data_IF_946192015489
#
_entry.id   IF_946192015489
#
_cell.length_a   1.000
_cell.length_b   1.000
_cell.length_c   1.000
_cell.angle_alpha   90.00
_cell.angle_beta   90.00
_cell.angle_gamma   90.00
#
_symmetry.space_group_name_H-M   'P 1'
#
loop_
_entity.id
_entity.type
_entity.pdbx_description
1 polymer ?
#
# COMPACT_ATOMS: atom_id res chain seq x y z
N UNK A 1 -5.46 3.37 -13.29
CA UNK A 1 -5.22 3.92 -11.89
C UNK A 1 -5.57 3.60 -10.23
N UNK A 2 -5.14 3.18 -9.25
CA UNK A 2 -5.33 2.80 -8.24
C UNK A 2 -6.14 4.13 -6.98
N UNK A 3 -6.80 3.65 -6.07
CA UNK A 3 -7.41 4.69 -5.25
C UNK A 3 -7.32 4.54 -3.99
N UNK A 4 -7.32 5.98 -3.01
CA UNK A 4 -6.88 5.01 -1.45
C UNK A 4 -7.57 4.06 -1.09
N UNK A 5 -9.09 4.03 -1.86
CA UNK A 5 -9.68 3.19 -0.96
C UNK A 5 -9.55 1.39 -1.60
N UNK A 6 -9.06 1.62 -2.74
CA UNK A 6 -8.25 0.08 -3.07
C UNK A 6 -7.31 -0.19 -2.26
N UNK A 7 -6.45 0.69 -1.95
CA UNK A 7 -5.39 0.58 -1.13
C UNK A 7 -5.66 -0.15 0.52
N UNK A 8 -6.60 0.88 0.71
CA UNK A 8 -7.21 0.42 1.87
C UNK A 8 -7.67 -0.89 2.06
N UNK A 9 -8.51 -1.07 1.47
CA UNK A 9 -9.01 -2.69 0.96
C UNK A 9 -8.15 -3.69 0.84
N UNK A 10 -7.05 -3.59 0.23
CA UNK A 10 -5.62 -4.11 0.77
C UNK A 10 -5.40 -4.51 2.17
N UNK A 11 -5.02 -3.41 2.36
CA UNK A 11 -3.89 -3.29 4.18
C UNK A 11 -5.00 -4.40 4.79
N UNK A 12 -6.69 -4.01 4.77
CA UNK A 12 -7.52 -4.70 5.88
C UNK A 12 -7.84 -5.93 5.79
N UNK A 13 -7.31 -6.33 4.32
CA UNK A 13 -7.32 -7.92 4.07
C UNK A 13 -5.98 -8.57 4.52
N UNK A 14 -4.62 -7.68 4.63
CA UNK A 14 -3.32 -8.35 5.13
C UNK A 14 -3.51 -8.44 6.31
N UNK A 15 -4.00 -7.27 6.96
CA UNK A 15 -4.41 -7.51 8.27
C UNK A 15 -5.37 -8.06 8.98
N UNK A 16 -6.60 -8.48 8.11
CA UNK A 16 -7.54 -9.56 8.57
C UNK A 16 -8.09 -9.35 9.56
N UNK A 17 -8.93 -7.97 9.60
CA UNK A 17 -9.30 -7.63 11.43
C UNK A 17 -8.55 -7.11 12.55
N UNK A 18 -7.60 -7.29 12.41
CA UNK A 18 -6.54 -6.22 13.35
C UNK A 18 -6.68 -5.12 13.24
N UNK A 19 -6.55 -4.35 12.23
CA UNK A 19 -6.85 -3.12 12.24
C UNK A 19 -8.23 -2.98 13.24
N UNK A 20 -8.31 -1.69 14.44
CA UNK A 20 -8.97 -0.77 14.52
C UNK A 20 -9.76 -0.29 14.09
N UNK A 21 -11.42 -0.70 14.63
CA UNK A 21 -12.58 0.10 13.59
C UNK A 21 -12.65 1.01 13.41
N UNK A 22 -12.18 1.89 14.27
CA UNK A 22 -12.06 3.55 14.30
C UNK A 22 -11.03 3.99 13.68
N UNK A 23 -10.17 2.88 12.93
CA UNK A 23 -9.11 4.23 12.62
C UNK A 23 -9.38 3.98 10.85
N UNK A 24 -8.94 5.44 10.81
CA UNK A 24 -9.32 6.39 9.09
C UNK A 24 -7.89 5.92 8.57
N UNK A 25 -8.23 5.51 7.44
CA UNK A 25 -7.46 4.65 6.44
C UNK A 25 -7.27 6.74 5.18
N UNK A 26 -6.36 6.82 5.50
CA UNK A 26 -6.02 8.22 4.62
C UNK A 26 -5.14 8.26 3.69
N UNK A 27 -4.29 9.16 3.11
CA UNK A 27 -3.08 9.38 2.25
C UNK A 27 -2.40 10.00 3.21
N UNK A 28 -2.24 10.50 4.08
CA UNK A 28 -1.48 11.06 4.87
C UNK A 28 -1.49 9.89 6.51
N UNK A 29 -1.85 8.76 6.68
CA UNK A 29 -1.73 7.67 7.70
C UNK A 29 -0.29 6.88 7.07
N UNK A 30 0.07 6.97 7.77
CA UNK A 30 1.70 6.31 7.92
C UNK A 30 1.44 5.22 8.37
N UNK A 31 2.15 4.00 7.34
CA UNK A 31 2.16 2.62 7.12
C UNK A 31 3.00 2.00 8.62
N UNK A 32 3.72 2.71 9.63
CA UNK A 32 4.00 2.20 10.60
C UNK A 32 2.55 2.47 11.60
N UNK A 33 1.93 3.56 11.47
CA UNK A 33 0.55 3.95 12.72
C UNK A 33 0.01 2.63 12.50
N UNK A 34 -0.44 1.67 11.27
CA UNK A 34 -1.23 1.07 11.28
C UNK A 34 -0.86 -0.55 11.50
N UNK A 35 0.39 -0.73 11.86
CA UNK A 35 0.90 -1.67 12.64
C UNK A 35 1.18 -2.53 11.93
N UNK A 36 1.57 -1.97 10.39
CA UNK A 36 2.33 -3.26 8.98
C UNK A 36 3.77 -2.99 9.10
N UNK A 37 4.42 -4.63 9.59
CA UNK A 37 5.70 -4.47 9.56
C UNK A 37 6.36 -4.47 8.20
N UNK A 38 7.41 -4.65 7.67
CA UNK A 38 8.52 -4.21 6.89
C UNK A 38 8.01 -5.86 5.84
N UNK A 39 7.60 -6.51 6.22
CA UNK A 39 7.01 -7.94 5.54
C UNK A 39 5.84 -7.91 4.98
N UNK A 40 4.79 -7.26 6.05
CA UNK A 40 3.03 -6.90 5.46
C UNK A 40 3.30 -5.52 4.38
N UNK A 41 4.17 -4.90 4.26
CA UNK A 41 3.83 -3.68 3.13
C UNK A 41 4.59 -4.18 1.81
N UNK A 42 5.54 -5.05 1.91
CA UNK A 42 6.60 -6.07 0.98
C UNK A 42 5.08 -7.01 -0.07
N UNK A 43 4.62 -7.63 1.24
CA UNK A 43 2.96 -8.22 0.57
C UNK A 43 2.04 -7.77 0.20
N UNK A 44 1.76 -6.18 0.27
CA UNK A 44 0.66 -5.40 -0.37
C UNK A 44 1.13 -4.75 -1.45
N UNK A 45 2.77 -4.64 -1.53
CA UNK A 45 3.35 -4.28 -2.61
C UNK A 45 3.60 -5.25 -4.09
N UNK A 46 3.36 -6.85 -2.98
CA UNK A 46 3.59 -7.91 -4.45
C UNK A 46 2.44 -7.86 -4.78
N UNK A 47 1.05 -8.05 -4.16
CA UNK A 47 0.23 -7.98 -4.41
C UNK A 47 -0.75 -7.04 -5.56
N UNK A 48 -0.18 -6.23 -5.52
CA UNK A 48 0.19 -4.68 -6.56
C UNK A 48 0.45 -5.20 -8.04
N UNK A 49 1.25 -5.58 -7.68
CA UNK A 49 2.30 -6.30 -8.84
C UNK A 49 1.65 -7.16 -9.24
N UNK A 50 1.53 -8.09 -8.80
CA UNK A 50 0.83 -9.50 -9.17
C UNK A 50 -0.32 -8.85 -10.05
N UNK A 51 -1.75 -7.95 -9.74
CA UNK A 51 -2.67 -7.82 -9.87
C UNK A 51 -3.06 -7.22 -11.10
N UNK A 52 -1.58 -6.44 -11.40
CA UNK A 52 -1.91 -4.93 -12.45
C UNK A 52 -0.98 -5.51 -13.21
N UNK A 53 0.14 -6.23 -12.53
CA UNK A 53 1.33 -7.05 -14.25
C UNK A 53 2.06 -6.26 -14.07
N UNK A 54 2.62 -5.14 -13.08
CA UNK A 54 3.70 -3.99 -13.04
C UNK A 54 4.62 -4.46 -12.03
N UNK A 55 6.02 -4.02 -11.76
CA UNK A 55 7.10 -3.97 -11.22
C UNK A 55 6.98 -2.70 -10.44
N UNK A 56 7.17 -2.32 -9.50
CA UNK A 56 8.09 -1.96 -8.31
C UNK A 56 9.78 -2.21 -8.03
N UNK A 57 9.90 -0.72 -7.97
CA UNK A 57 11.60 -0.59 -7.43
C UNK A 57 11.38 -0.89 -6.47
N UNK A 58 11.78 -1.74 -5.57
CA UNK A 58 12.10 -2.14 -4.22
C UNK A 58 12.62 -1.27 -3.66
N UNK A 59 13.45 -0.27 -4.06
CA UNK A 59 14.30 0.71 -3.01
C UNK A 59 13.18 1.82 -3.24
N UNK A 60 12.20 2.21 -3.59
CA UNK A 60 11.57 3.16 -3.32
C UNK A 60 10.39 2.44 -3.01
N UNK A 61 10.00 1.53 -3.09
CA UNK A 61 8.61 1.03 -2.15
C UNK A 61 9.30 1.08 -0.41
N UNK A 62 10.53 0.67 -0.37
CA UNK A 62 10.85 0.64 1.17
C UNK A 62 11.16 2.16 1.52
N UNK A 63 11.16 3.09 0.58
CA UNK A 63 10.88 4.34 1.02
C UNK A 63 9.43 5.37 1.39
N UNK A 64 8.60 4.26 0.98
CA UNK A 64 6.98 4.70 1.06
C UNK A 64 7.20 4.63 2.77
N UNK A 65 6.21 5.53 3.53
CA UNK A 65 6.53 5.98 4.97
C UNK A 65 4.72 5.97 5.26
N UNK A 66 4.08 6.51 3.90
CA UNK A 66 2.38 7.01 4.11
C UNK A 66 1.81 5.98 2.74
N UNK A 67 0.72 5.89 3.10
CA UNK A 67 -0.63 5.32 2.06
C UNK A 67 -0.38 6.65 0.75
N UNK A 68 -0.40 7.55 0.92
CA UNK A 68 0.16 8.54 -0.30
C UNK A 68 0.90 8.18 -0.67
N UNK A 69 2.29 8.26 -0.31
CA UNK A 69 3.59 7.32 -1.15
C UNK A 69 3.60 6.36 -1.35
N UNK A 70 3.05 5.05 -0.94
CA UNK A 70 2.79 3.94 -1.86
C UNK A 70 1.52 3.99 -3.20
N UNK A 71 0.73 5.00 -2.50
CA UNK A 71 -0.36 5.71 -4.40
C UNK A 71 -0.17 6.11 -5.24
N UNK A 72 1.17 7.34 -4.82
CA UNK A 72 1.72 7.66 -5.75
C UNK A 72 2.77 7.03 -6.50
N UNK A 73 3.51 6.05 -5.87
CA UNK A 73 4.58 4.87 -6.60
C UNK A 73 4.06 4.22 -7.55
N UNK A 74 2.68 3.79 -6.84
CA UNK A 74 1.59 2.73 -7.80
C UNK A 74 1.33 3.20 -9.45
N UNK A 75 0.86 4.77 -8.40
CA UNK A 75 0.03 5.23 -10.09
C UNK A 75 1.38 5.96 -10.76
N UNK A 76 2.57 5.76 -10.88
CA UNK A 76 3.69 6.10 -11.97
C UNK A 76 3.86 4.83 -12.73
N UNK A 77 4.04 3.88 -11.62
CA UNK A 77 3.98 2.69 -12.53
C UNK A 77 3.34 2.54 -13.41
N UNK A 78 2.10 2.50 -13.04
CA UNK A 78 1.12 1.91 -13.88
C UNK A 78 0.78 3.10 -15.22
N UNK A 79 0.96 4.33 -15.02
CA UNK A 79 1.12 5.42 -16.07
C UNK A 79 2.20 5.22 -17.05
N UNK A 80 3.29 4.84 -16.55
CA UNK A 80 4.27 4.14 -17.41
C UNK A 80 4.38 2.60 -18.06
N UNK A 81 3.83 1.86 -17.52
CA UNK A 81 3.72 0.76 -17.98
C UNK A 81 2.72 0.67 -19.25
#
# INVERSE_FOLDING_TARGET
>A
MITIEMLATLIRQEMRGKLPVDVTIDATTRLDELGLSSLQVSEIVFTLEDEHGVEFDPAKAAEAQTLGDLLTLTNEVLEVG
#
